data_IF_055169647268
#
_entry.id   IF_055169647268
#
_cell.length_a   1.000
_cell.length_b   1.000
_cell.length_c   1.000
_cell.angle_alpha   90.00
_cell.angle_beta   90.00
_cell.angle_gamma   90.00
#
_symmetry.space_group_name_H-M   'P 1'
#
loop_
_entity.id
_entity.type
_entity.pdbx_description
1 polymer ?
#
# COMPACT_ATOMS: atom_id res chain seq x y z
N UNK A 1 32.52 13.38 5.43
CA UNK A 1 31.87 14.12 4.35
C UNK A 1 32.15 14.50 2.83
N UNK A 2 31.11 13.36 2.46
CA UNK A 2 30.72 13.30 0.77
C UNK A 2 30.52 11.89 0.65
N UNK A 3 29.04 11.42 1.50
CA UNK A 3 27.95 10.63 1.36
C UNK A 3 26.42 11.21 1.07
N UNK A 4 26.15 12.90 1.08
CA UNK A 4 25.21 13.18 1.61
C UNK A 4 24.63 13.90 0.19
N UNK A 5 25.57 13.78 -0.85
CA UNK A 5 24.47 14.81 -1.92
C UNK A 5 24.58 13.92 -3.50
N UNK A 6 24.94 12.60 -3.07
CA UNK A 6 24.25 11.60 -3.76
C UNK A 6 23.02 10.83 -4.07
N UNK A 7 22.20 11.72 -2.87
CA UNK A 7 20.82 11.33 -2.85
C UNK A 7 19.58 11.82 -2.75
N UNK A 8 20.03 13.03 -4.19
CA UNK A 8 19.14 13.49 -4.58
C UNK A 8 18.86 13.87 -6.12
N UNK A 9 19.35 12.22 -6.96
CA UNK A 9 18.66 12.59 -8.22
C UNK A 9 18.08 11.16 -8.42
N UNK A 10 17.34 10.37 -7.73
CA UNK A 10 17.26 8.84 -7.90
C UNK A 10 16.28 8.81 -6.41
N UNK A 11 15.20 9.52 -6.82
CA UNK A 11 13.88 8.84 -5.84
C UNK A 11 13.26 7.58 -6.40
N UNK A 12 14.07 7.00 -6.79
CA UNK A 12 14.02 5.01 -7.05
C UNK A 12 13.39 4.89 -5.21
N UNK A 13 11.94 4.92 -4.99
CA UNK A 13 11.21 5.10 -3.81
C UNK A 13 11.63 3.11 -3.13
N UNK A 14 12.36 2.70 -3.55
CA UNK A 14 12.64 1.03 -3.40
C UNK A 14 13.58 0.84 -2.06
N UNK A 15 13.42 1.89 -0.86
CA UNK A 15 14.30 1.99 0.12
C UNK A 15 13.47 2.79 1.29
N UNK A 16 11.74 2.71 1.06
CA UNK A 16 11.40 2.68 2.36
C UNK A 16 11.97 2.09 3.64
N UNK A 17 12.41 2.37 5.24
CA UNK A 17 12.36 1.79 5.65
C UNK A 17 11.90 0.55 6.42
N UNK A 18 10.65 0.11 5.49
CA UNK A 18 10.00 -1.78 5.50
C UNK A 18 10.42 -2.06 4.47
N UNK A 19 10.78 -1.89 3.80
CA UNK A 19 11.12 -2.74 2.40
C UNK A 19 13.67 -3.16 2.68
N UNK A 20 13.54 -2.40 3.55
CA UNK A 20 15.01 -2.35 3.95
C UNK A 20 14.66 -3.90 5.01
N UNK A 21 13.93 -3.60 6.27
CA UNK A 21 13.65 -4.32 6.97
C UNK A 21 13.52 -5.80 6.56
N UNK A 22 12.57 -5.51 5.95
CA UNK A 22 12.30 -6.84 5.05
C UNK A 22 13.15 -7.81 4.14
N UNK A 23 13.85 -7.03 3.47
CA UNK A 23 14.80 -7.58 2.91
C UNK A 23 15.77 -8.02 3.66
N UNK A 24 16.54 -7.66 5.00
CA UNK A 24 17.72 -7.74 6.05
C UNK A 24 16.69 -9.53 6.72
N UNK A 25 15.40 -8.98 7.12
CA UNK A 25 15.19 -10.50 7.84
C UNK A 25 14.58 -11.37 6.65
N UNK A 26 14.76 -11.43 5.05
CA UNK A 26 15.26 -12.60 4.21
C UNK A 26 13.42 -12.93 3.44
N UNK A 27 12.18 -11.54 3.40
CA UNK A 27 10.93 -11.98 3.13
C UNK A 27 11.21 -11.32 1.64
N UNK A 28 10.48 -12.16 1.39
CA UNK A 28 10.05 -11.98 -0.72
C UNK A 28 8.86 -11.30 -1.17
N UNK A 29 8.28 -10.62 -0.07
CA UNK A 29 7.29 -10.19 -0.26
C UNK A 29 6.33 -9.10 0.72
N UNK A 30 5.95 -7.75 0.60
CA UNK A 30 5.13 -7.04 1.26
C UNK A 30 3.70 -6.68 0.84
N UNK A 31 3.09 -6.90 1.94
CA UNK A 31 1.57 -6.77 1.35
C UNK A 31 0.94 -5.60 2.27
N UNK A 32 -0.06 -4.72 1.78
CA UNK A 32 -0.46 -3.49 2.60
C UNK A 32 -1.52 -3.30 1.93
N UNK A 33 -3.06 -3.57 3.27
CA UNK A 33 -3.90 -3.64 3.15
C UNK A 33 -4.83 -2.47 3.52
N UNK A 34 -5.46 -1.53 2.79
CA UNK A 34 -5.62 -0.19 2.75
C UNK A 34 -7.10 -0.32 2.63
N UNK A 35 -7.94 0.17 3.72
CA UNK A 35 -9.48 0.43 4.19
C UNK A 35 -9.94 1.75 3.64
N UNK A 36 -8.61 2.83 3.81
CA UNK A 36 -8.33 4.34 3.70
C UNK A 36 -8.31 4.56 2.13
N UNK A 37 -8.85 4.79 1.33
CA UNK A 37 -8.77 5.51 0.10
C UNK A 37 -7.38 6.46 -0.20
N UNK A 38 -6.88 6.76 1.03
CA UNK A 38 -5.76 7.79 1.47
C UNK A 38 -4.68 7.52 1.15
N UNK A 39 -4.22 6.18 2.21
CA UNK A 39 -3.48 5.32 2.32
C UNK A 39 -3.53 4.11 0.81
N UNK A 40 -4.23 3.76 -0.21
CA UNK A 40 -4.59 3.86 -1.24
C UNK A 40 -3.97 4.24 -2.57
N UNK A 41 -4.68 5.29 -2.82
CA UNK A 41 -3.63 7.09 -3.51
C UNK A 41 -1.86 6.70 -3.12
N UNK A 42 -1.49 6.55 -1.90
CA UNK A 42 -0.07 6.46 -1.43
C UNK A 42 0.34 5.77 -1.83
N UNK A 43 0.12 3.84 -1.73
CA UNK A 43 0.68 3.15 -2.31
C UNK A 43 0.58 3.08 -3.78
N UNK A 44 -0.42 3.08 -4.20
CA UNK A 44 -0.08 3.26 -5.78
C UNK A 44 1.15 4.38 -6.16
N UNK A 45 0.62 5.50 -5.74
CA UNK A 45 1.97 6.21 -6.14
C UNK A 45 3.16 5.98 -6.03
N UNK A 46 3.45 5.47 -4.98
CA UNK A 46 5.01 4.57 -4.50
C UNK A 46 4.95 3.03 -5.45
N UNK A 47 4.00 2.77 -6.10
CA UNK A 47 4.44 1.92 -7.22
C UNK A 47 4.05 0.27 -6.73
N UNK A 48 3.63 0.42 -5.98
CA UNK A 48 2.51 -0.60 -5.12
C UNK A 48 2.00 -1.51 -6.20
N UNK A 49 1.80 -2.92 -6.52
CA UNK A 49 0.81 -3.26 -7.62
C UNK A 49 -0.10 -3.38 -6.81
N UNK A 50 -1.57 -3.20 -6.92
CA UNK A 50 -3.11 -3.59 -6.81
C UNK A 50 -3.40 -4.86 -7.05
N UNK A 51 -3.46 -5.80 -6.20
CA UNK A 51 -3.81 -7.21 -6.53
C UNK A 51 -5.32 -7.50 -6.24
N UNK A 52 -5.96 -6.56 -5.80
CA UNK A 52 -7.30 -6.85 -4.94
C UNK A 52 -8.10 -5.56 -4.21
N UNK A 53 -9.48 -5.23 -5.15
CA UNK A 53 -10.15 -4.70 -4.61
C UNK A 53 -11.65 -4.74 -3.93
N UNK A 54 -12.53 -4.68 -2.94
CA UNK A 54 -13.39 -5.17 -1.82
C UNK A 54 -13.88 -3.53 -2.28
N UNK A 55 -15.39 -3.32 -2.89
CA UNK A 55 -16.77 -2.22 -2.53
C UNK A 55 -16.86 -2.55 -1.43
N UNK A 56 -17.39 -1.59 -0.45
CA UNK A 56 -18.27 -1.89 1.12
C UNK A 56 -19.44 -2.33 0.73
N UNK A 57 -19.95 -1.27 -0.64
CA UNK A 57 -21.08 -1.61 -1.29
C UNK A 57 -21.64 -3.69 -1.77
N UNK A 58 -20.74 -3.89 -1.85
CA UNK A 58 -20.56 -5.79 -2.28
C UNK A 58 -20.40 -6.44 -1.59
N UNK A 59 -19.79 -6.01 -0.26
CA UNK A 59 -19.85 -6.77 1.28
C UNK A 59 -20.71 -6.81 1.96
N UNK A 60 -21.48 -8.01 1.57
CA UNK A 60 -22.62 -8.39 2.18
C UNK A 60 -22.81 -9.50 2.97
N UNK A 61 -22.11 -10.12 4.01
CA UNK A 61 -22.20 -11.37 4.23
C UNK A 61 -23.74 -12.53 4.60
N UNK A 62 -24.49 -11.28 5.18
CA UNK A 62 -26.01 -11.46 5.58
C UNK A 62 -26.87 -10.62 5.14
N UNK A 63 -26.55 -10.09 3.84
CA UNK A 63 -27.28 -9.44 2.11
C UNK A 63 -27.73 -7.91 3.05
N UNK A 64 -27.15 -7.33 4.27
CA UNK A 64 -26.63 -6.10 4.40
C UNK A 64 -25.49 -5.35 4.44
N UNK A 65 -25.13 -4.24 4.05
CA UNK A 65 -23.92 -3.59 3.95
C UNK A 65 -23.44 -3.41 5.41
N UNK A 66 -22.22 -4.02 5.75
CA UNK A 66 -21.54 -4.12 6.81
C UNK A 66 -21.02 -2.62 7.18
N UNK A 67 -20.08 -2.47 5.97
CA UNK A 67 -18.97 -0.53 6.40
C UNK A 67 -19.95 0.11 5.53
N UNK A 68 -19.95 1.12 6.53
CA UNK A 68 -20.68 2.54 5.99
C UNK A 68 -19.90 3.37 6.15
N UNK A 69 -18.56 3.82 5.92
CA UNK A 69 -17.42 4.88 5.89
C UNK A 69 -18.25 5.85 5.22
N UNK A 70 -17.27 7.19 5.95
CA UNK A 70 -17.73 8.86 5.26
C UNK A 70 -17.05 8.71 3.77
N UNK A 71 -17.81 9.36 2.57
CA UNK A 71 -16.55 10.09 2.07
C UNK A 71 -15.43 10.52 1.67
N UNK A 72 -14.22 10.17 1.44
CA UNK A 72 -13.75 8.93 0.12
C UNK A 72 -13.84 7.75 0.63
N UNK A 73 -13.98 7.16 1.62
CA UNK A 73 -13.59 5.47 1.93
C UNK A 73 -15.03 4.60 1.32
N UNK A 74 -14.83 4.44 0.09
CA UNK A 74 -15.62 3.34 -0.98
C UNK A 74 -14.94 1.81 -1.09
N UNK A 75 -14.30 1.60 -0.96
CA UNK A 75 -13.42 0.20 -1.20
C UNK A 75 -12.41 -0.37 -0.25
N UNK A 76 -11.93 -1.23 0.20
CA UNK A 76 -10.62 -1.97 0.52
C UNK A 76 -9.68 -1.74 -0.88
N UNK A 77 -8.39 -2.10 -0.84
CA UNK A 77 -7.62 -2.49 -1.97
C UNK A 77 -6.23 -2.90 -0.98
N UNK A 78 -5.98 -4.03 -1.62
CA UNK A 78 -4.81 -5.07 -1.56
C UNK A 78 -3.45 -4.37 -2.39
N UNK A 79 -2.38 -3.98 -1.81
CA UNK A 79 -1.53 -3.77 -2.90
C UNK A 79 -0.13 -4.70 -2.31
N UNK A 80 0.57 -4.91 -3.47
CA UNK A 80 1.64 -5.92 -3.05
C UNK A 80 3.29 -5.10 -3.27
N UNK A 81 4.33 -5.53 -2.87
CA UNK A 81 5.54 -5.44 -3.33
C UNK A 81 6.46 -6.48 -3.46
N UNK A 82 7.06 -7.22 -4.54
CA UNK A 82 7.90 -7.98 -4.44
C UNK A 82 9.41 -7.17 -4.24
N UNK A 83 10.36 -7.78 -3.34
CA UNK A 83 11.31 -7.21 -2.78
C UNK A 83 12.84 -8.06 -3.78
#
# INVERSE_FOLDING_TARGET
>A
MLSCLLGLRNLNFQSTAMCEIAKEQGYKLIRVDCSSNFSARAMAKLGFESISELKYEDYKPNGEIVFKPAFPHTEVKSFVWRL
#
